data_IF_893771328927
#
_entry.id   IF_893771328927
#
_cell.length_a   1.000
_cell.length_b   1.000
_cell.length_c   1.000
_cell.angle_alpha   90.00
_cell.angle_beta   90.00
_cell.angle_gamma   90.00
#
_symmetry.space_group_name_H-M   'P 1'
#
loop_
_entity.id
_entity.type
_entity.pdbx_description
1 polymer ?
#
# COMPACT_ATOMS: atom_id res chain seq x y z
N UNK A 1 32.79 25.35 40.04
CA UNK A 1 32.02 25.54 38.71
C UNK A 1 32.78 23.35 38.64
N UNK A 2 33.33 23.02 39.56
CA UNK A 2 33.43 21.44 38.92
C UNK A 2 31.93 20.18 38.89
N UNK A 3 31.09 20.69 39.73
CA UNK A 3 29.71 20.58 40.03
C UNK A 3 29.10 20.27 39.20
N UNK A 4 28.89 21.00 38.24
CA UNK A 4 28.10 20.90 36.79
C UNK A 4 28.64 19.87 35.87
N UNK A 5 29.94 19.46 35.61
CA UNK A 5 30.31 19.02 34.79
C UNK A 5 30.31 17.76 34.66
N UNK A 6 30.31 17.27 36.00
CA UNK A 6 30.25 15.89 37.14
C UNK A 6 28.51 15.58 36.15
N UNK A 7 28.13 16.31 36.55
CA UNK A 7 26.43 15.85 36.49
C UNK A 7 25.70 15.69 35.03
N UNK A 8 26.62 16.81 34.04
CA UNK A 8 26.12 16.44 32.58
C UNK A 8 26.78 15.45 32.17
N UNK A 9 28.12 14.88 32.57
CA UNK A 9 28.69 14.01 32.06
C UNK A 9 27.74 12.71 32.65
N UNK A 10 27.26 12.26 34.26
CA UNK A 10 26.47 10.93 34.25
C UNK A 10 25.27 11.50 33.74
N UNK A 11 24.42 11.94 33.70
CA UNK A 11 23.12 12.31 32.36
C UNK A 11 23.65 12.35 31.14
N UNK A 12 24.95 12.24 31.09
CA UNK A 12 24.94 11.93 29.18
C UNK A 12 25.64 10.40 29.21
N UNK A 13 26.32 10.04 30.53
CA UNK A 13 26.25 8.39 30.29
C UNK A 13 24.64 7.34 30.47
N UNK A 14 23.88 7.80 31.37
CA UNK A 14 22.43 7.47 31.54
C UNK A 14 22.08 7.29 30.18
N UNK A 15 22.08 8.91 29.28
CA UNK A 15 21.31 8.46 28.15
C UNK A 15 21.83 7.62 27.12
N UNK A 16 22.79 7.54 27.35
CA UNK A 16 23.24 6.55 26.36
C UNK A 16 23.67 4.91 26.54
N UNK A 17 23.30 4.70 27.90
CA UNK A 17 22.88 3.13 27.93
C UNK A 17 21.72 2.91 27.81
N UNK A 18 21.29 3.87 28.08
CA UNK A 18 19.77 3.31 28.03
C UNK A 18 19.10 3.09 26.50
N UNK A 19 19.69 3.89 25.41
CA UNK A 19 20.08 3.91 24.41
C UNK A 19 19.84 2.17 23.52
N UNK A 20 21.17 2.10 24.30
CA UNK A 20 22.30 0.57 24.01
C UNK A 20 21.51 -0.52 24.66
N UNK A 21 20.96 -0.40 25.86
CA UNK A 21 19.56 -1.23 26.24
C UNK A 21 18.41 -1.69 25.12
N UNK A 22 18.17 -0.46 24.67
CA UNK A 22 16.98 -0.20 23.95
C UNK A 22 17.44 -1.14 22.81
N UNK A 23 18.32 -0.66 22.35
CA UNK A 23 18.85 -1.15 20.63
C UNK A 23 18.68 -2.54 20.76
N UNK A 24 19.45 -3.17 22.08
CA UNK A 24 20.21 -4.44 22.00
C UNK A 24 18.42 -5.12 22.64
N UNK A 25 17.51 -4.95 23.09
CA UNK A 25 16.32 -5.33 23.42
C UNK A 25 15.18 -5.56 22.02
N UNK A 26 16.00 -4.46 21.18
CA UNK A 26 14.56 -4.74 19.60
C UNK A 26 15.17 -6.06 19.21
N UNK A 27 16.56 -6.10 19.13
CA UNK A 27 17.43 -7.12 18.29
C UNK A 27 16.96 -8.13 18.68
N UNK A 28 16.82 -8.24 20.28
CA UNK A 28 16.53 -9.83 20.80
C UNK A 28 15.21 -9.88 20.00
N UNK A 29 13.90 -9.17 20.72
CA UNK A 29 12.56 -9.49 20.42
C UNK A 29 12.46 -9.68 18.90
N UNK A 30 13.03 -8.80 17.71
CA UNK A 30 13.17 -9.67 16.16
C UNK A 30 13.83 -10.72 15.48
N UNK A 31 14.51 -11.23 16.49
CA UNK A 31 14.49 -12.84 15.95
C UNK A 31 13.75 -13.85 16.89
N UNK A 32 12.57 -13.98 17.76
CA UNK A 32 11.56 -14.49 18.23
C UNK A 32 10.17 -14.63 17.90
N UNK A 33 9.72 -13.68 17.03
CA UNK A 33 8.65 -13.69 16.35
C UNK A 33 8.66 -14.66 15.30
N UNK A 34 7.74 -16.05 16.27
CA UNK A 34 7.59 -17.14 14.93
C UNK A 34 6.60 -16.57 13.87
N UNK A 35 7.01 -16.59 12.51
CA UNK A 35 6.36 -15.99 11.37
C UNK A 35 5.20 -16.63 11.51
N UNK A 36 3.83 -15.86 10.80
CA UNK A 36 2.51 -16.57 10.98
C UNK A 36 3.05 -17.85 10.11
N UNK A 37 2.11 -18.85 10.29
CA UNK A 37 1.72 -19.74 8.85
C UNK A 37 0.35 -19.67 8.28
N UNK A 38 0.50 -19.28 7.10
CA UNK A 38 -0.58 -19.80 6.69
C UNK A 38 -1.43 -21.31 5.88
N UNK A 39 -2.81 -20.65 6.72
CA UNK A 39 -3.44 -22.23 6.62
C UNK A 39 -3.45 -22.16 4.75
N UNK A 40 -3.28 -22.72 3.78
CA UNK A 40 -3.55 -23.67 2.49
C UNK A 40 -3.98 -24.86 1.95
N UNK A 41 -4.76 -24.92 1.45
CA UNK A 41 -5.51 -26.09 0.43
C UNK A 41 -4.33 -26.38 -0.84
N UNK A 42 -3.71 -28.06 -0.46
CA UNK A 42 -3.42 -28.12 -1.04
C UNK A 42 -3.63 -30.24 -1.92
N UNK A 43 -3.68 -30.27 -2.88
CA UNK A 43 -4.37 -31.24 -3.32
C UNK A 43 -5.55 -32.28 -2.18
N UNK A 44 -6.70 -30.52 -2.17
CA UNK A 44 -7.73 -31.08 -1.02
C UNK A 44 -7.33 -31.38 0.10
N UNK A 45 -6.30 -30.69 0.68
CA UNK A 45 -5.92 -30.90 2.43
C UNK A 45 -5.71 -29.68 2.95
N UNK A 46 -6.00 -29.27 4.06
CA UNK A 46 -5.41 -28.43 4.76
C UNK A 46 -4.00 -28.24 4.96
N UNK A 47 -3.03 -27.46 4.50
CA UNK A 47 -1.76 -27.65 4.80
C UNK A 47 -1.34 -26.16 5.54
N UNK A 48 -0.05 -26.16 6.23
CA UNK A 48 0.35 -24.87 7.10
C UNK A 48 1.77 -24.59 5.51
N UNK A 49 1.62 -23.38 5.51
CA UNK A 49 2.68 -22.84 4.66
C UNK A 49 3.89 -21.89 5.43
N UNK A 50 4.82 -22.39 5.43
CA UNK A 50 5.59 -20.57 5.71
C UNK A 50 5.16 -19.18 4.92
N UNK A 51 5.24 -18.19 5.79
CA UNK A 51 4.34 -16.73 5.24
C UNK A 51 5.85 -16.90 4.03
N UNK A 52 6.92 -16.75 4.14
CA UNK A 52 8.52 -16.29 2.93
C UNK A 52 7.60 -17.50 1.90
N UNK A 53 7.13 -18.63 1.85
CA UNK A 53 6.45 -19.04 0.45
C UNK A 53 6.02 -18.12 -0.67
N UNK A 54 4.79 -17.51 0.38
CA UNK A 54 3.85 -16.80 -0.21
C UNK A 54 4.66 -15.84 -0.81
N UNK A 55 5.71 -14.72 0.00
CA UNK A 55 6.31 -13.61 0.11
C UNK A 55 6.91 -13.84 -1.48
N UNK A 56 7.68 -15.10 -2.03
CA UNK A 56 8.10 -15.42 -3.43
C UNK A 56 7.32 -15.88 -4.21
N UNK A 57 6.05 -16.05 -4.04
CA UNK A 57 5.05 -16.20 -5.22
C UNK A 57 4.12 -14.63 -5.61
N UNK A 58 4.20 -13.98 -4.40
CA UNK A 58 3.71 -12.69 -4.36
C UNK A 58 4.78 -11.69 -5.34
N UNK A 59 5.84 -11.85 -4.64
CA UNK A 59 7.23 -11.43 -5.52
C UNK A 59 7.38 -11.32 -6.86
N UNK A 60 7.25 -12.40 -7.46
CA UNK A 60 7.09 -12.77 -8.72
C UNK A 60 5.86 -12.06 -9.06
N UNK A 61 4.42 -12.82 -8.67
CA UNK A 61 3.66 -12.01 -9.76
C UNK A 61 3.54 -10.38 -9.62
N UNK A 62 4.49 -9.55 -8.76
CA UNK A 62 4.59 -8.39 -9.02
C UNK A 62 5.54 -8.06 -9.89
N UNK A 63 6.56 -8.76 -9.91
CA UNK A 63 7.74 -8.62 -10.59
C UNK A 63 6.98 -8.91 -11.85
N UNK A 64 6.37 -10.08 -12.82
CA UNK A 64 5.59 -9.72 -13.94
C UNK A 64 4.91 -8.79 -14.43
N UNK A 65 4.09 -8.88 -13.39
CA UNK A 65 2.71 -7.52 -13.66
C UNK A 65 3.90 -6.11 -13.60
N UNK A 66 4.72 -5.85 -13.03
CA UNK A 66 5.67 -4.86 -13.17
C UNK A 66 6.41 -4.99 -14.25
N UNK A 67 6.21 -5.23 -15.36
CA UNK A 67 6.93 -5.93 -16.43
C UNK A 67 5.72 -4.99 -17.46
N UNK A 68 5.25 -5.47 -17.71
CA UNK A 68 4.03 -4.79 -18.14
C UNK A 68 3.23 -4.15 -17.76
N UNK A 69 3.28 -3.17 -16.85
CA UNK A 69 2.22 -1.95 -16.30
C UNK A 69 3.24 -1.16 -15.91
N UNK A 70 4.41 -0.57 -16.70
CA UNK A 70 5.56 -0.23 -16.15
C UNK A 70 5.16 1.81 -16.58
N UNK A 71 4.41 1.77 -17.97
CA UNK A 71 3.78 3.07 -17.64
C UNK A 71 2.28 3.47 -17.24
N UNK A 72 1.92 2.69 -16.61
CA UNK A 72 0.60 2.79 -15.73
C UNK A 72 1.00 3.13 -14.83
N UNK A 73 2.46 2.39 -13.80
CA UNK A 73 2.95 2.70 -12.30
C UNK A 73 3.57 3.99 -12.46
N UNK A 74 4.45 4.10 -13.88
CA UNK A 74 4.66 6.13 -13.96
C UNK A 74 3.89 6.94 -13.97
N UNK A 75 2.39 6.45 -14.17
CA UNK A 75 1.41 7.41 -14.89
C UNK A 75 0.92 7.82 -12.98
N UNK A 76 0.71 6.33 -12.20
CA UNK A 76 0.16 6.92 -11.14
C UNK A 76 1.22 7.50 -10.21
N UNK A 77 2.40 7.27 -10.22
CA UNK A 77 3.72 7.86 -9.16
C UNK A 77 3.72 9.51 -9.88
N UNK A 78 3.45 9.69 -10.89
CA UNK A 78 3.49 11.14 -11.43
C UNK A 78 3.22 12.28 -10.63
N UNK A 79 3.75 13.16 -10.53
CA UNK A 79 3.03 14.62 -10.06
C UNK A 79 1.93 15.08 -10.26
N UNK A 80 1.80 15.19 -11.52
CA UNK A 80 0.34 15.26 -12.34
C UNK A 80 -0.73 14.31 -12.25
N UNK A 81 -0.55 13.31 -12.12
CA UNK A 81 -1.66 12.74 -11.58
C UNK A 81 -2.23 12.35 -10.26
N UNK A 82 -1.13 13.23 -9.51
CA UNK A 82 -1.32 13.41 -7.49
C UNK A 82 -2.35 14.47 -7.59
N UNK A 83 -1.93 15.61 -8.42
CA UNK A 83 -2.24 16.70 -8.28
C UNK A 83 -3.76 16.95 -8.68
N UNK A 84 -4.11 16.06 -10.14
CA UNK A 84 -5.33 15.83 -10.56
C UNK A 84 -6.46 14.92 -9.85
N UNK A 85 -5.79 13.96 -9.37
CA UNK A 85 -6.64 13.51 -8.09
C UNK A 85 -7.54 13.72 -7.15
N UNK A 86 -6.33 14.93 -6.40
CA UNK A 86 -6.30 15.17 -5.13
C UNK A 86 -7.23 16.82 -5.59
N UNK A 87 -7.69 17.20 -7.11
CA UNK A 87 -8.44 18.18 -7.78
C UNK A 87 -9.98 17.49 -7.43
N UNK A 88 -9.88 16.44 -8.51
CA UNK A 88 -11.08 15.82 -8.11
C UNK A 88 -11.92 15.49 -7.13
N UNK A 89 -11.16 15.03 -5.99
CA UNK A 89 -11.62 14.86 -4.76
C UNK A 89 -11.83 16.27 -4.04
N UNK A 90 -11.28 17.23 -4.16
CA UNK A 90 -11.80 18.84 -3.66
C UNK A 90 -13.08 19.39 -4.06
N UNK A 91 -13.42 18.91 -5.59
CA UNK A 91 -14.50 19.40 -6.51
C UNK A 91 -15.29 18.55 -6.31
N UNK A 92 -15.45 17.28 -5.43
CA UNK A 92 -16.49 16.26 -4.98
C UNK A 92 -17.27 16.59 -3.79
N UNK A 93 -16.59 17.45 -2.84
CA UNK A 93 -16.49 17.44 -1.95
C UNK A 93 -16.36 16.00 -0.76
N UNK A 94 -15.22 15.29 -1.47
CA UNK A 94 -15.39 13.81 -0.96
C UNK A 94 -16.39 13.18 -1.12
N UNK A 95 -17.21 12.95 -1.65
CA UNK A 95 -18.30 12.30 -1.84
C UNK A 95 -18.25 11.23 -3.25
N UNK A 96 -18.74 10.25 -3.03
CA UNK A 96 -18.38 8.92 -3.39
C UNK A 96 -19.52 9.38 -4.92
N UNK A 97 -19.19 9.42 -5.86
CA UNK A 97 -20.19 9.25 -6.57
C UNK A 97 -20.84 8.23 -7.07
N UNK A 98 -20.66 7.46 -6.97
CA UNK A 98 -21.36 5.48 -6.65
C UNK A 98 -22.33 5.77 -5.47
N UNK A 99 -22.15 5.91 -4.40
CA UNK A 99 -22.69 5.72 -3.18
C UNK A 99 -23.38 6.52 -1.97
N UNK A 100 -22.77 7.84 -2.66
CA UNK A 100 -22.32 9.10 -1.51
C UNK A 100 -21.89 9.07 -0.22
N UNK A 101 -21.14 7.92 -0.01
CA UNK A 101 -20.16 7.86 1.07
C UNK A 101 -19.05 8.65 0.95
N UNK A 102 -18.35 8.57 1.99
CA UNK A 102 -16.83 9.44 2.17
C UNK A 102 -15.69 8.62 0.89
N UNK A 103 -15.28 9.54 0.06
CA UNK A 103 -14.48 9.28 -1.09
C UNK A 103 -13.19 9.59 -0.80
N UNK A 104 -12.03 8.34 -0.43
CA UNK A 104 -10.66 8.45 -0.44
C UNK A 104 -9.87 8.36 -1.73
N UNK A 105 -10.40 8.29 -2.58
CA UNK A 105 -9.75 7.85 -3.65
C UNK A 105 -10.16 8.75 -4.90
N UNK A 106 -9.65 8.72 -6.15
CA UNK A 106 -10.24 8.86 -7.29
C UNK A 106 -10.07 7.83 -8.45
N UNK A 107 -10.78 7.29 -8.99
CA UNK A 107 -11.23 6.37 -10.05
C UNK A 107 -11.84 6.50 -11.47
N UNK A 108 -10.71 6.18 -12.34
CA UNK A 108 -11.40 6.23 -13.80
C UNK A 108 -12.46 5.50 -14.26
N UNK A 109 -13.67 6.29 -14.96
CA UNK A 109 -14.67 5.42 -15.28
C UNK A 109 -14.66 4.46 -16.27
N UNK A 110 -13.53 4.67 -17.42
CA UNK A 110 -12.90 3.68 -18.37
C UNK A 110 -11.37 3.74 -17.57
N UNK A 111 -11.23 2.75 -17.48
CA UNK A 111 -9.84 2.32 -16.83
C UNK A 111 -8.41 2.50 -17.78
N UNK A 112 -7.42 3.00 -17.27
CA UNK A 112 -6.12 3.46 -18.06
C UNK A 112 -5.66 2.35 -18.74
N UNK A 113 -5.76 1.40 -18.42
CA UNK A 113 -5.51 -0.13 -19.42
C UNK A 113 -6.42 0.18 -20.59
N UNK A 114 -7.26 0.20 -20.10
CA UNK A 114 -8.98 -0.08 -21.43
C UNK A 114 -8.41 1.47 -22.83
N UNK A 115 -8.29 2.84 -21.73
CA UNK A 115 -7.76 3.82 -22.93
C UNK A 115 -6.73 4.39 -22.17
N UNK A 116 -5.66 4.51 -22.76
CA UNK A 116 -4.62 5.31 -22.12
C UNK A 116 -4.29 6.79 -22.40
N UNK A 117 -5.33 7.35 -23.51
CA UNK A 117 -5.57 8.85 -23.59
C UNK A 117 -6.49 9.24 -22.74
N UNK A 118 -7.72 8.46 -22.02
CA UNK A 118 -8.77 9.34 -21.21
C UNK A 118 -7.86 9.68 -19.82
N UNK A 119 -6.86 9.07 -19.42
CA UNK A 119 -5.68 9.15 -18.24
C UNK A 119 -6.08 10.31 -17.38
N UNK A 120 -6.28 11.55 -18.21
CA UNK A 120 -6.04 12.43 -17.40
C UNK A 120 -7.53 13.13 -18.05
N UNK A 121 -8.06 12.95 -18.42
CA UNK A 121 -9.86 13.37 -19.30
C UNK A 121 -10.30 13.39 -18.01
N UNK A 122 -10.90 15.10 -17.35
CA UNK A 122 -11.81 14.92 -16.36
C UNK A 122 -13.03 14.48 -16.46
N UNK A 123 -14.18 13.94 -17.48
CA UNK A 123 -14.96 13.52 -17.52
C UNK A 123 -15.00 11.86 -17.17
N UNK A 124 -13.84 11.96 -17.20
CA UNK A 124 -12.99 10.19 -16.64
C UNK A 124 -12.71 9.54 -15.37
N UNK A 125 -12.79 10.90 -15.21
CA UNK A 125 -12.72 10.55 -13.38
C UNK A 125 -13.92 11.31 -12.55
N UNK A 126 -14.24 10.11 -11.56
CA UNK A 126 -14.82 10.28 -10.60
C UNK A 126 -14.01 9.87 -9.19
N UNK A 127 -14.82 11.10 -7.94
CA UNK A 127 -14.71 10.57 -7.11
C UNK A 127 -14.89 9.30 -6.42
N UNK A 128 -14.49 8.15 -5.89
CA UNK A 128 -14.66 6.55 -4.93
C UNK A 128 -14.49 6.56 -3.47
N UNK A 129 -15.09 5.52 -2.94
CA UNK A 129 -14.44 5.37 -2.15
C UNK A 129 -13.91 3.95 -2.04
N UNK A 130 -13.23 3.05 -1.45
CA UNK A 130 -12.91 1.91 -1.44
C UNK A 130 -13.55 0.43 -2.01
N UNK A 131 -14.53 0.61 -1.22
CA UNK A 131 -15.82 -0.55 -1.44
C UNK A 131 -16.57 -0.27 -2.88
N UNK A 132 -16.66 1.18 -3.13
CA UNK A 132 -17.23 1.02 -4.86
C UNK A 132 -16.06 0.76 -5.67
N UNK A 133 -14.79 1.13 -5.75
CA UNK A 133 -13.68 0.83 -6.23
C UNK A 133 -13.28 -0.55 -6.86
N UNK A 134 -13.26 -1.15 -5.71
CA UNK A 134 -12.80 -2.74 -5.22
C UNK A 134 -14.20 -3.40 -6.27
N UNK A 135 -15.55 -3.16 -5.80
CA UNK A 135 -16.90 -3.94 -6.86
C UNK A 135 -16.27 -3.61 -7.85
N UNK A 136 -15.89 -2.26 -8.53
CA UNK A 136 -16.06 -1.97 -10.00
C UNK A 136 -14.71 -3.23 -10.69
N UNK A 137 -14.14 -3.29 -9.96
CA UNK A 137 -12.27 -3.86 -10.52
C UNK A 137 -12.54 -4.99 -10.70
N UNK A 138 -13.76 -5.69 -9.63
CA UNK A 138 -13.83 -6.64 -9.57
C UNK A 138 -15.30 -7.56 -10.77
N UNK A 139 -15.85 -6.24 -11.36
CA UNK A 139 -16.82 -6.67 -12.42
C UNK A 139 -15.92 -6.33 -13.70
N UNK A 140 -15.41 -5.33 -13.88
CA UNK A 140 -14.18 -5.77 -14.80
C UNK A 140 -13.63 -6.69 -15.17
N UNK A 141 -13.20 -7.40 -14.09
CA UNK A 141 -11.82 -8.46 -14.30
C UNK A 141 -13.10 -9.81 -14.77
N UNK A 142 -14.60 -9.76 -14.38
CA UNK A 142 -15.65 -10.89 -14.95
C UNK A 142 -15.96 -10.27 -16.46
N UNK A 143 -16.02 -9.23 -16.48
CA UNK A 143 -16.53 -8.88 -18.08
C UNK A 143 -15.25 -8.96 -18.68
N UNK A 144 -14.23 -9.58 -18.97
CA UNK A 144 -12.95 -9.56 -19.77
C UNK A 144 -12.76 -11.29 -19.80
N UNK A 145 -13.41 -12.10 -19.06
CA UNK A 145 -13.59 -13.27 -18.63
C UNK A 145 -14.53 -13.58 -20.22
N UNK A 146 -15.54 -12.97 -20.15
CA UNK A 146 -16.45 -13.99 -20.93
C UNK A 146 -16.61 -13.46 -22.47
N UNK A 147 -15.39 -13.00 -23.08
CA UNK A 147 -14.94 -12.78 -24.64
C UNK A 147 -14.38 -13.65 -24.77
#
# INVERSE_FOLDING_TARGET
>A
MLYLTFYTYIIHQIKTDVKNKCAQSTHYFRKRTMKPKKLTILGGRRTSVDYDQRNDEYTEYNRTRWKYDKDVKRFYNSSIWKRTSKQVLLESDYVCAMCGDEATMTDHIISVKQDWSKRLDRNNLQASCKRCNDKKAIQERYSISVK
#
